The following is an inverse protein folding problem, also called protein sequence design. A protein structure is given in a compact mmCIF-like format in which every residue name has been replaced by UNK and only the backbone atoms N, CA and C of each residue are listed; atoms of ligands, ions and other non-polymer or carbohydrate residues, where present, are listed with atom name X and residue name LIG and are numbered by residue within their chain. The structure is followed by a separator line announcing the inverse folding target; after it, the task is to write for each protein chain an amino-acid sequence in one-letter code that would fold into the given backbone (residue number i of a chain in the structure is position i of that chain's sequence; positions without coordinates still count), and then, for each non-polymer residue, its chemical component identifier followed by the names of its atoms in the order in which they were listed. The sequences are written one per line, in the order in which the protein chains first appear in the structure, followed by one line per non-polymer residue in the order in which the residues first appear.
data_IF_556079689601
#
_entry.id   IF_556079689601
#
_cell.length_a   1.000
_cell.length_b   1.000
_cell.length_c   1.000
_cell.angle_alpha   90.00
_cell.angle_beta   90.00
_cell.angle_gamma   90.00
#
_symmetry.space_group_name_H-M   'P 1'
#
loop_
_entity.id
_entity.type
_entity.pdbx_description
1 polymer ?
#
# COMPACT_ATOMS: atom_id res chain seq x y z
N UNK A 1 33.96 6.54 10.06
CA UNK A 1 32.78 6.84 10.57
C UNK A 1 32.07 6.05 9.86
N UNK A 2 31.79 5.02 10.46
CA UNK A 2 30.63 3.51 10.67
C UNK A 2 29.59 4.20 10.66
N UNK A 3 28.59 4.58 9.33
CA UNK A 3 27.33 4.90 9.27
C UNK A 3 26.57 3.40 9.97
N UNK A 4 25.67 3.73 10.54
CA UNK A 4 24.61 2.47 10.67
C UNK A 4 24.10 2.09 9.83
N UNK A 5 23.84 0.42 9.38
CA UNK A 5 23.23 0.43 7.94
C UNK A 5 22.40 1.16 7.44
N UNK A 6 21.07 1.55 8.35
CA UNK A 6 20.30 1.97 8.24
C UNK A 6 20.31 4.26 7.72
N UNK A 7 21.34 4.00 8.42
CA UNK A 7 22.03 5.14 7.34
C UNK A 7 22.46 5.21 6.11
N UNK A 8 23.22 4.33 5.66
CA UNK A 8 23.80 3.78 4.18
C UNK A 8 22.73 3.57 3.58
N UNK A 9 21.32 2.68 3.77
CA UNK A 9 20.53 3.02 2.81
C UNK A 9 19.46 4.47 2.68
N UNK A 10 19.47 5.02 3.72
CA UNK A 10 19.07 6.35 3.71
C UNK A 10 19.90 7.33 2.88
N UNK A 11 20.92 7.10 2.82
CA UNK A 11 21.76 7.92 1.74
C UNK A 11 22.06 7.34 0.34
N UNK A 12 22.17 6.21 0.46
CA UNK A 12 21.65 5.38 -1.30
C UNK A 12 20.74 6.06 -1.93
N UNK A 13 19.44 6.15 -1.07
CA UNK A 13 18.19 6.46 -1.72
C UNK A 13 18.08 7.73 -1.83
N UNK A 14 18.49 9.06 -1.43
CA UNK A 14 18.74 10.06 -1.53
C UNK A 14 19.77 10.38 -2.52
N UNK A 15 20.72 10.09 -2.82
CA UNK A 15 21.92 9.66 -3.75
C UNK A 15 21.57 9.14 -5.50
N UNK A 16 20.80 8.99 -5.28
CA UNK A 16 19.66 8.27 -6.74
C UNK A 16 19.24 9.24 -8.16
N UNK A 17 19.86 9.36 -8.64
CA UNK A 17 19.78 10.45 -10.10
C UNK A 17 18.97 9.51 -10.90
N UNK A 18 18.08 10.36 -11.70
CA UNK A 18 17.44 10.14 -12.98
C UNK A 18 17.74 11.52 -14.13
N UNK A 19 18.07 10.92 -15.23
CA UNK A 19 18.33 11.84 -16.19
C UNK A 19 17.27 13.05 -16.88
N UNK A 20 15.99 12.08 -17.05
CA UNK A 20 15.14 12.63 -17.53
C UNK A 20 13.81 12.99 -16.84
N UNK A 21 13.14 14.13 -17.00
CA UNK A 21 11.63 14.08 -16.26
C UNK A 21 10.37 12.30 -16.66
N UNK A 22 10.90 12.11 -17.27
CA UNK A 22 10.01 10.63 -17.67
C UNK A 22 10.19 9.42 -16.90
N UNK A 23 12.07 9.66 -16.35
CA UNK A 23 12.78 8.95 -15.85
C UNK A 23 12.50 9.05 -13.95
N UNK A 24 12.50 10.14 -13.60
CA UNK A 24 11.92 10.68 -12.39
C UNK A 24 10.61 10.47 -12.13
N UNK A 25 9.81 10.41 -13.02
CA UNK A 25 8.40 10.34 -12.84
C UNK A 25 7.96 8.95 -12.88
N UNK A 26 8.70 7.92 -13.49
CA UNK A 26 8.60 6.85 -13.27
C UNK A 26 9.02 6.05 -12.05
N UNK A 27 10.67 6.50 -11.98
CA UNK A 27 11.22 6.31 -10.65
C UNK A 27 10.53 6.56 -8.96
N UNK A 28 9.54 7.88 -8.78
CA UNK A 28 8.61 7.90 -8.03
C UNK A 28 7.83 7.40 -8.24
N UNK A 29 6.64 7.07 -9.08
CA UNK A 29 5.72 6.18 -8.54
C UNK A 29 6.08 4.74 -8.61
N UNK A 30 6.89 3.92 -9.16
CA UNK A 30 7.59 2.77 -8.91
C UNK A 30 8.12 2.47 -8.07
N UNK A 31 9.22 3.38 -6.99
CA UNK A 31 9.95 2.65 -6.23
C UNK A 31 9.32 3.80 -4.72
N UNK A 32 8.90 4.81 -5.10
CA UNK A 32 8.20 5.79 -4.16
C UNK A 32 9.45 7.23 -3.88
N UNK A 33 9.36 8.01 -2.73
CA UNK A 33 9.93 8.99 -2.26
C UNK A 33 11.30 8.94 -2.41
N UNK A 34 12.06 9.13 -3.19
CA UNK A 34 13.46 9.37 -2.96
C UNK A 34 14.09 10.85 -2.97
N UNK A 35 13.53 11.82 -3.29
CA UNK A 35 13.70 13.24 -3.54
C UNK A 35 13.77 13.57 -1.60
N UNK A 36 15.03 14.39 -1.23
CA UNK A 36 15.18 14.76 0.29
C UNK A 36 14.76 16.39 0.08
N UNK A 37 13.07 16.44 1.02
CA UNK A 37 12.28 17.36 0.91
C UNK A 37 13.53 18.56 1.67
N UNK A 38 13.92 18.53 2.94
CA UNK A 38 15.08 19.81 3.51
C UNK A 38 15.97 20.31 2.26
N UNK A 39 16.28 19.56 1.62
CA UNK A 39 16.77 20.49 0.01
C UNK A 39 16.54 20.68 -1.19
N UNK A 40 15.09 20.49 -0.95
CA UNK A 40 14.54 20.79 -2.24
C UNK A 40 14.02 22.59 -2.52
N UNK A 41 15.05 23.56 -3.48
CA UNK A 41 14.45 24.61 -3.69
C UNK A 41 13.29 24.65 -5.11
N UNK A 42 12.20 25.18 -4.70
CA UNK A 42 11.10 24.70 -5.52
C UNK A 42 10.71 26.75 -6.40
N UNK A 43 11.03 27.07 -7.47
CA UNK A 43 10.01 28.04 -8.14
C UNK A 43 8.61 28.67 -7.68
N UNK A 44 7.98 29.37 -7.24
CA UNK A 44 6.81 30.42 -6.65
C UNK A 44 6.02 30.01 -7.65
N UNK A 45 6.73 30.53 -8.74
CA UNK A 45 5.48 30.10 -10.24
C UNK A 45 4.82 28.44 -10.52
N UNK A 46 6.23 27.41 -10.24
CA UNK A 46 5.40 26.14 -10.13
C UNK A 46 4.77 25.57 -9.36
N UNK A 47 4.65 26.29 -7.96
CA UNK A 47 3.67 26.05 -6.79
C UNK A 47 2.02 26.87 -6.96
N UNK A 48 2.44 28.42 -7.61
CA UNK A 48 0.97 28.61 -8.04
C UNK A 48 0.40 27.80 -9.19
N UNK A 49 1.26 27.13 -9.96
CA UNK A 49 0.82 26.15 -11.22
C UNK A 49 0.07 25.11 -10.41
N UNK A 50 0.32 24.89 -10.14
CA UNK A 50 0.69 22.77 -9.26
C UNK A 50 -0.43 22.93 -8.17
N UNK A 51 -0.84 23.96 -7.43
CA UNK A 51 -0.65 24.03 -5.88
C UNK A 51 0.16 23.40 -5.17
N UNK A 52 0.14 24.36 -3.86
CA UNK A 52 0.92 23.43 -2.72
C UNK A 52 0.85 22.41 -1.82
N UNK A 53 1.47 22.01 -0.96
CA UNK A 53 1.05 21.07 -0.16
C UNK A 53 -0.42 20.29 0.10
N UNK A 54 -0.43 19.33 0.20
CA UNK A 54 -2.33 18.96 0.11
C UNK A 54 -1.98 18.07 1.42
N UNK A 55 -2.67 19.02 2.44
CA UNK A 55 -3.12 19.22 3.88
C UNK A 55 -3.20 17.84 4.61
N UNK A 56 -4.48 17.19 3.54
CA UNK A 56 -4.82 15.51 3.89
C UNK A 56 -3.57 14.47 4.09
N UNK A 57 -2.33 14.80 3.10
CA UNK A 57 -1.28 14.03 3.50
C UNK A 57 0.06 14.35 4.66
N UNK A 58 0.10 13.42 5.43
CA UNK A 58 0.44 13.93 6.35
C UNK A 58 2.08 13.07 6.19
N UNK A 59 2.27 11.79 6.00
CA UNK A 59 3.44 11.39 6.00
C UNK A 59 4.11 11.14 4.63
N UNK A 60 3.56 11.78 3.49
CA UNK A 60 3.74 11.50 2.00
C UNK A 60 3.33 13.07 1.38
N UNK A 61 3.52 14.07 1.75
CA UNK A 61 3.05 15.44 1.84
C UNK A 61 3.71 15.48 0.64
N UNK A 62 5.12 15.59 0.55
CA UNK A 62 6.23 15.83 -0.25
C UNK A 62 6.28 15.61 -0.90
N UNK A 63 5.92 13.88 -1.22
CA UNK A 63 5.33 12.80 -2.45
C UNK A 63 4.72 13.03 -3.28
N UNK A 64 3.87 13.78 -2.75
CA UNK A 64 2.51 14.00 -3.30
C UNK A 64 2.80 15.56 -4.16
N UNK A 65 3.59 16.50 -3.51
CA UNK A 65 3.97 17.89 -4.15
C UNK A 65 5.38 16.82 -5.24
N UNK A 66 6.21 15.96 -5.20
CA UNK A 66 7.01 15.60 -6.39
C UNK A 66 6.58 15.24 -7.22
N UNK A 67 5.40 14.37 -7.65
CA UNK A 67 5.12 13.98 -8.46
C UNK A 67 3.73 14.78 -8.96
N UNK A 68 3.44 16.02 -8.03
CA UNK A 68 2.77 17.20 -9.31
C UNK A 68 4.28 17.89 -10.02
N UNK A 69 4.91 17.97 -9.59
CA UNK A 69 6.19 18.66 -9.72
C UNK A 69 6.79 18.52 -11.36
N UNK A 70 7.37 17.17 -10.88
CA UNK A 70 7.66 16.24 -11.84
C UNK A 70 6.19 16.20 -13.65
N UNK A 71 5.52 16.18 -12.97
CA UNK A 71 4.42 15.81 -14.55
C UNK A 71 4.71 17.79 -14.83
N UNK A 72 5.01 18.60 -14.13
CA UNK A 72 4.63 19.86 -15.12
C UNK A 72 6.17 20.58 -15.62
N UNK A 73 7.07 20.28 -14.80
CA UNK A 73 8.25 20.77 -14.45
C UNK A 73 9.20 20.28 -14.44
N UNK A 74 11.08 20.35 -14.79
CA UNK A 74 11.97 19.29 -14.68
C UNK A 74 12.57 19.89 -13.62
N UNK A 75 12.92 18.66 -12.84
CA UNK A 75 13.82 18.42 -11.45
C UNK A 75 15.50 18.78 -11.84
N UNK A 76 16.55 18.88 -11.49
CA UNK A 76 17.85 19.34 -11.39
C UNK A 76 18.14 19.12 -10.18
N UNK A 77 19.00 17.97 -10.09
CA UNK A 77 19.76 17.91 -8.90
C UNK A 77 21.20 18.58 -8.86
N UNK A 78 21.80 19.49 -7.70
CA UNK A 78 22.80 19.66 -7.67
C UNK A 78 24.46 18.87 -7.11
N UNK A 79 25.15 18.58 -7.67
CA UNK A 79 26.04 17.40 -7.10
C UNK A 79 26.62 18.21 -5.61
N UNK A 80 26.88 19.02 -5.71
CA UNK A 80 26.94 19.99 -4.06
C UNK A 80 26.54 19.15 -2.98
N UNK A 81 26.82 19.28 -2.00
CA UNK A 81 26.52 18.73 -0.62
C UNK A 81 25.68 19.88 0.33
N UNK A 82 24.67 20.39 0.08
CA UNK A 82 24.91 21.96 0.14
C UNK A 82 23.95 21.60 1.79
N UNK A 83 23.10 20.76 2.46
CA UNK A 83 22.45 20.55 3.56
C UNK A 83 23.17 19.40 4.13
N UNK A 84 23.06 19.34 5.34
CA UNK A 84 22.71 18.71 6.30
C UNK A 84 22.18 17.71 7.08
N UNK A 85 21.49 16.60 6.93
CA UNK A 85 20.36 16.15 7.32
C UNK A 85 20.69 15.36 8.67
N UNK A 86 20.19 16.02 9.50
CA UNK A 86 19.68 15.01 10.50
C UNK A 86 19.12 13.60 10.78
N UNK A 87 19.37 12.84 10.88
CA UNK A 87 18.68 11.63 11.47
C UNK A 87 18.60 11.49 12.92
N UNK A 88 17.60 10.93 13.70
CA UNK A 88 17.61 10.27 14.90
C UNK A 88 16.90 9.58 14.94
N UNK A 89 17.93 8.26 14.90
CA UNK A 89 17.72 6.87 14.84
C UNK A 89 17.32 6.55 16.10
N UNK A 90 17.30 7.14 17.40
CA UNK A 90 16.34 6.91 18.29
C UNK A 90 15.39 7.31 18.74
N UNK A 91 15.01 8.07 17.87
CA UNK A 91 13.56 8.81 16.95
C UNK A 91 12.40 8.79 17.58
N UNK A 92 12.32 9.90 19.18
CA UNK A 92 11.78 9.82 19.92
C UNK A 92 10.30 11.41 19.29
N UNK A 93 11.00 11.96 17.94
CA UNK A 93 10.56 13.45 18.06
C UNK A 93 10.29 13.92 16.65
N UNK A 94 10.92 12.59 15.53
CA UNK A 94 10.01 12.77 14.07
C UNK A 94 8.64 12.80 13.77
N UNK A 95 8.54 13.38 12.72
CA UNK A 95 7.05 13.35 12.52
C UNK A 95 6.95 11.89 11.87
N UNK A 96 7.78 11.70 10.55
CA UNK A 96 8.06 10.13 9.86
C UNK A 96 8.63 9.19 11.22
N UNK A 97 8.46 9.05 11.90
CA UNK A 97 8.68 7.72 13.47
C UNK A 97 8.06 6.80 12.77
N UNK A 98 8.71 5.64 12.55
CA UNK A 98 8.60 4.22 12.30
C UNK A 98 7.38 3.57 12.90
N UNK A 99 5.91 4.09 13.45
CA UNK A 99 5.07 3.75 14.18
C UNK A 99 4.45 2.89 13.41
N UNK A 100 3.48 1.70 14.04
CA UNK A 100 2.27 1.38 13.40
C UNK A 100 1.34 2.08 12.62
N UNK A 101 0.63 3.36 13.21
CA UNK A 101 -0.04 4.06 12.59
C UNK A 101 0.96 5.00 11.01
N UNK A 102 1.84 5.30 11.80
CA UNK A 102 2.58 6.05 10.26
C UNK A 102 3.27 5.57 9.36
N UNK A 103 2.62 4.06 9.28
CA UNK A 103 3.16 2.93 8.42
C UNK A 103 1.99 2.52 8.01
N UNK A 104 0.72 2.33 8.28
CA UNK A 104 -0.53 2.42 7.92
C UNK A 104 -1.28 3.36 6.97
N UNK A 105 -0.69 4.77 7.73
CA UNK A 105 -0.82 6.17 7.15
C UNK A 105 0.32 6.13 5.67
N UNK A 106 1.41 5.75 5.76
CA UNK A 106 2.09 6.11 4.77
C UNK A 106 1.65 5.14 3.81
N UNK A 107 1.48 4.07 4.18
CA UNK A 107 0.68 3.05 2.88
C UNK A 107 -0.71 3.73 2.19
N UNK A 108 -1.59 4.25 3.15
CA UNK A 108 -3.23 4.62 2.49
C UNK A 108 -2.66 6.02 1.95
N UNK A 109 -1.37 6.72 2.27
CA UNK A 109 -1.37 8.24 1.26
C UNK A 109 -0.46 7.87 0.22
N UNK A 110 0.63 6.78 0.16
CA UNK A 110 1.13 5.94 -1.07
C UNK A 110 0.20 5.74 -2.61
N UNK A 111 -0.63 4.96 -1.67
CA UNK A 111 -2.21 3.90 -2.82
C UNK A 111 -2.80 5.42 -3.11
N UNK A 112 -3.15 6.25 -2.77
CA UNK A 112 -3.75 7.78 -2.85
C UNK A 112 -3.28 8.36 -3.93
N UNK A 113 -1.75 8.88 -3.38
CA UNK A 113 -1.23 10.17 -4.10
C UNK A 113 -1.13 9.03 -5.63
N UNK A 114 -0.40 7.83 -5.32
CA UNK A 114 -0.18 7.26 -6.73
C UNK A 114 -1.16 7.10 -7.83
N UNK A 115 -2.30 6.77 -7.48
CA UNK A 115 -3.62 6.57 -7.97
C UNK A 115 -3.79 8.23 -8.71
N UNK A 116 -4.47 9.20 -7.67
CA UNK A 116 -4.45 10.67 -7.69
C UNK A 116 -3.39 11.03 -8.85
N UNK A 117 -2.05 10.72 -9.03
CA UNK A 117 -1.49 10.91 -10.06
C UNK A 117 -1.85 10.79 -11.26
N UNK A 118 -1.96 9.50 -11.15
CA UNK A 118 -2.06 8.52 -12.90
C UNK A 118 -3.69 9.47 -13.15
N UNK A 119 -4.32 9.30 -12.96
CA UNK A 119 -5.91 9.51 -12.72
C UNK A 119 -5.97 10.84 -13.25
N UNK A 120 -5.32 11.92 -12.50
CA UNK A 120 -5.57 13.04 -13.47
C UNK A 120 -4.33 13.86 -14.45
N UNK A 121 -3.83 13.28 -15.10
CA UNK A 121 -3.19 13.28 -16.31
C UNK A 121 -3.67 13.48 -16.82
N UNK A 122 -3.47 14.67 -17.99
CA UNK A 122 -3.80 14.28 -19.39
C UNK A 122 -3.77 13.55 -20.39
N UNK A 123 -4.02 13.24 -21.23
CA UNK A 123 -3.93 11.97 -22.25
C UNK A 123 -3.13 12.27 -23.34
N UNK A 124 -2.48 13.41 -23.09
CA UNK A 124 -1.34 13.66 -24.16
C UNK A 124 0.13 13.74 -23.10
N UNK A 125 -0.07 13.98 -21.86
CA UNK A 125 1.28 13.45 -20.65
C UNK A 125 0.92 12.39 -20.44
N UNK A 126 -0.08 12.06 -20.33
CA UNK A 126 0.09 9.94 -19.94
C UNK A 126 0.85 9.40 -21.15
N UNK A 127 0.17 9.66 -22.53
CA UNK A 127 1.09 9.10 -23.64
C UNK A 127 2.76 9.94 -23.32
N UNK A 128 2.92 10.85 -23.41
CA UNK A 128 4.20 11.67 -23.44
C UNK A 128 5.54 10.50 -22.52
N UNK A 129 4.39 10.20 -21.36
CA UNK A 129 5.57 9.35 -20.55
C UNK A 129 5.29 8.02 -20.46
N UNK A 130 4.67 7.43 -20.69
CA UNK A 130 3.69 5.93 -20.73
C UNK A 130 3.79 5.04 -21.45
N UNK A 131 4.13 5.94 -22.77
CA UNK A 131 3.03 5.11 -24.08
C UNK A 131 4.08 3.04 -24.27
N UNK A 132 5.17 3.61 -23.84
CA UNK A 132 5.75 2.71 -24.01
C UNK A 132 5.67 1.41 -22.73
N UNK A 133 5.09 1.53 -21.81
CA UNK A 133 4.03 0.67 -20.66
C UNK A 133 2.72 0.17 -21.52
N UNK A 134 2.12 0.68 -22.19
CA UNK A 134 0.53 0.44 -22.47
C UNK A 134 0.62 -0.85 -22.86
N UNK A 135 -0.29 -1.46 -22.16
CA UNK A 135 -1.39 -3.02 -22.97
C UNK A 135 -1.12 -3.10 -24.38
N UNK A 136 -1.57 -1.76 -25.14
CA UNK A 136 -1.57 -1.75 -26.59
C UNK A 136 -1.54 -0.35 -26.54
N UNK A 137 0.04 -0.86 -27.80
CA UNK A 137 0.80 0.72 -27.88
C UNK A 137 -0.17 1.67 -29.02
N UNK A 138 -1.23 1.31 -29.35
CA UNK A 138 -2.31 2.03 -30.63
C UNK A 138 -2.99 2.09 -29.79
N UNK A 139 -3.13 2.32 -28.39
CA UNK A 139 -4.49 3.41 -27.85
C UNK A 139 -4.26 4.72 -28.05
N UNK A 140 -5.10 5.31 -28.52
CA UNK A 140 -5.10 7.23 -28.92
C UNK A 140 -6.57 7.54 -28.36
N UNK A 141 -7.42 6.76 -28.20
CA UNK A 141 -9.06 7.39 -27.72
C UNK A 141 -8.47 7.42 -26.57
N UNK A 142 -9.60 8.45 -26.18
CA UNK A 142 -9.68 8.83 -24.21
C UNK A 142 -9.78 8.08 -23.47
N UNK A 143 -10.84 6.78 -24.10
CA UNK A 143 -11.58 5.75 -22.88
C UNK A 143 -10.97 4.54 -23.13
N UNK A 144 -9.47 4.26 -24.42
CA UNK A 144 -8.53 3.89 -24.58
C UNK A 144 -7.46 4.24 -23.44
N UNK A 145 -7.50 5.08 -23.41
CA UNK A 145 -6.03 5.67 -22.33
C UNK A 145 -6.55 5.81 -21.55
N UNK A 146 -8.09 6.08 -20.89
CA UNK A 146 -8.10 5.46 -19.56
C UNK A 146 -8.12 3.97 -19.06
N UNK A 147 -8.53 3.34 -19.90
CA UNK A 147 -8.35 1.91 -19.30
C UNK A 147 -6.76 1.55 -19.48
N UNK A 148 -5.89 2.50 -20.25
CA UNK A 148 -3.84 2.43 -20.10
C UNK A 148 -3.83 2.31 -18.72
N UNK A 149 -4.08 4.08 -18.27
CA UNK A 149 -4.27 4.15 -16.97
C UNK A 149 -4.79 3.35 -15.61
N UNK A 150 -5.67 2.64 -16.26
CA UNK A 150 -5.89 1.31 -15.12
C UNK A 150 -5.11 0.43 -14.95
N UNK A 151 -4.75 -0.17 -16.50
CA UNK A 151 -4.25 -1.26 -16.31
C UNK A 151 -2.73 -1.52 -16.20
N UNK A 152 -2.10 -0.01 -16.21
CA UNK A 152 -0.73 0.59 -15.74
C UNK A 152 -0.75 0.87 -14.19
N UNK A 153 -1.28 0.96 -13.90
CA UNK A 153 -1.48 0.90 -11.75
C UNK A 153 -1.95 -0.64 -11.40
N UNK A 154 -3.00 -1.73 -12.08
CA UNK A 154 -2.73 -2.81 -11.61
C UNK A 154 -1.68 -3.12 -11.69
N UNK A 155 -0.43 -3.29 -13.07
CA UNK A 155 0.99 -3.57 -13.18
C UNK A 155 2.02 -3.70 -12.91
N UNK A 156 1.65 -1.86 -12.44
CA UNK A 156 3.12 -1.20 -12.21
C UNK A 156 3.79 -1.66 -11.18
N UNK A 157 3.15 -2.04 -10.05
CA UNK A 157 3.81 -2.65 -8.66
C UNK A 157 3.19 -3.68 -8.16
N UNK A 158 3.59 -4.84 -8.75
CA UNK A 158 3.03 -6.11 -8.07
C UNK A 158 2.96 -6.07 -6.17
N UNK A 159 4.15 -4.81 -6.17
CA UNK A 159 4.95 -4.95 -4.73
C UNK A 159 4.39 -3.95 -3.58
N UNK A 160 3.64 -3.29 -4.08
CA UNK A 160 2.15 -2.21 -3.54
C UNK A 160 1.15 -2.19 -3.49
N UNK A 161 0.75 -3.24 -2.31
CA UNK A 161 -0.31 -3.61 -1.74
C UNK A 161 -1.20 -2.13 -2.53
N UNK A 162 -2.85 -2.62 -2.89
CA UNK A 162 -3.77 -1.87 -2.80
C UNK A 162 -3.71 -0.55 -4.20
N UNK A 163 -2.70 -0.90 -5.00
CA UNK A 163 -2.84 -0.09 -6.37
C UNK A 163 -3.48 -1.14 -7.56
N UNK A 164 -3.58 -2.18 -7.55
CA UNK A 164 -4.33 -3.33 -8.30
C UNK A 164 -5.79 -3.12 -7.80
N UNK A 165 -6.18 -2.76 -6.75
CA UNK A 165 -7.28 -2.39 -6.10
C UNK A 165 -8.13 -1.16 -7.05
N UNK A 166 -7.27 -0.23 -6.75
CA UNK A 166 -7.10 1.63 -7.47
C UNK A 166 -7.29 1.43 -9.16
N UNK A 167 -6.50 0.83 -9.46
CA UNK A 167 -7.17 0.15 -10.88
C UNK A 167 -7.84 -0.71 -11.19
N UNK A 168 -8.72 -1.94 -10.25
CA UNK A 168 -9.76 -2.18 -10.55
C UNK A 168 -10.81 -1.16 -10.26
N UNK A 169 -11.09 -0.12 -9.35
CA UNK A 169 -11.79 0.86 -8.82
C UNK A 169 -12.49 1.59 -10.44
N UNK A 170 -10.80 2.27 -10.83
CA UNK A 170 -10.87 2.85 -12.23
C UNK A 170 -11.25 2.37 -13.39
N UNK A 171 -11.25 0.66 -13.75
CA UNK A 171 -11.81 0.08 -14.59
C UNK A 171 -13.68 -0.02 -14.04
N UNK A 172 -14.37 -0.38 -13.03
CA UNK A 172 -15.14 0.07 -12.55
C UNK A 172 -16.39 1.26 -12.98
N UNK A 173 -15.29 2.22 -13.22
CA UNK A 173 -15.77 3.55 -13.39
C UNK A 173 -15.97 4.14 -15.00
N UNK A 174 -14.92 2.85 -15.48
CA UNK A 174 -14.86 2.96 -16.94
C UNK A 174 -15.83 2.20 -17.98
N UNK A 175 -16.26 0.81 -17.16
CA UNK A 175 -17.20 0.13 -17.66
C UNK A 175 -18.85 0.46 -17.84
N UNK A 176 -18.78 1.67 -16.79
CA UNK A 176 -20.17 2.63 -16.97
C UNK A 176 -20.24 3.41 -18.15
N UNK A 177 -19.19 3.57 -19.30
CA UNK A 177 -19.65 4.34 -20.42
C UNK A 177 -19.82 3.90 -21.72
N UNK A 178 -20.65 3.82 -22.39
CA UNK A 178 -20.64 3.85 -23.81
C UNK A 178 -19.69 2.88 -24.35
N UNK A 179 -19.77 2.24 -24.98
CA UNK A 179 -18.71 1.38 -26.01
C UNK A 179 -17.72 1.04 -24.93
N UNK A 180 -17.97 1.07 -23.52
CA UNK A 180 -16.74 0.29 -23.18
C UNK A 180 -16.22 -0.88 -22.87
N UNK A 181 -17.29 -2.05 -22.89
CA UNK A 181 -17.45 -3.42 -23.64
C UNK A 181 -16.81 -3.58 -24.84
N UNK A 182 -16.77 -2.97 -25.94
CA UNK A 182 -16.80 -2.94 -26.95
C UNK A 182 -15.32 -2.71 -27.45
N UNK A 183 -14.66 -1.59 -26.36
CA UNK A 183 -13.46 -1.27 -26.41
C UNK A 183 -12.03 -2.37 -25.71
N UNK A 184 -12.61 -3.04 -24.51
CA UNK A 184 -11.72 -3.78 -23.99
C UNK A 184 -11.93 -4.90 -25.03
N UNK A 185 -12.63 -5.45 -26.13
CA UNK A 185 -12.59 -6.68 -26.78
C UNK A 185 -12.21 -6.51 -27.37
N UNK A 186 -12.31 -5.52 -28.75
CA UNK A 186 -12.06 -5.61 -29.59
C UNK A 186 -10.63 -4.90 -29.98
N UNK A 187 -10.24 -3.80 -28.66
CA UNK A 187 -8.87 -3.23 -28.60
C UNK A 187 -7.85 -4.03 -27.84
N UNK A 188 -8.38 -4.38 -26.48
CA UNK A 188 -7.57 -5.12 -25.98
C UNK A 188 -7.66 -6.63 -25.48
N UNK A 189 -8.30 -6.88 -26.64
CA UNK A 189 -8.86 -8.59 -26.76
C UNK A 189 -8.82 -9.23 -25.39
N UNK A 190 -9.89 -8.75 -24.38
CA UNK A 190 -10.07 -9.05 -22.81
C UNK A 190 -11.56 -9.11 -22.80
N UNK A 191 -12.35 -9.92 -22.19
CA UNK A 191 -13.55 -10.08 -21.70
C UNK A 191 -14.13 -9.91 -20.12
N UNK A 192 -15.36 -9.73 -19.94
CA UNK A 192 -15.79 -9.18 -18.87
C UNK A 192 -15.58 -10.42 -17.99
N UNK A 193 -15.19 -11.51 -18.32
CA UNK A 193 -14.72 -13.10 -17.61
C UNK A 193 -13.02 -12.68 -16.72
N UNK A 194 -12.62 -12.15 -17.84
CA UNK A 194 -11.25 -11.52 -17.07
C UNK A 194 -11.66 -10.42 -16.14
N UNK A 195 -12.28 -9.81 -16.17
CA UNK A 195 -11.98 -8.69 -15.42
C UNK A 195 -12.82 -9.68 -13.59
N UNK A 196 -14.06 -10.32 -14.43
CA UNK A 196 -14.41 -11.30 -12.91
C UNK A 196 -12.90 -11.76 -12.39
N UNK A 197 -12.43 -12.39 -13.07
CA UNK A 197 -10.91 -13.31 -12.70
C UNK A 197 -10.16 -12.62 -11.63
N UNK A 198 -9.81 -10.93 -12.14
CA UNK A 198 -9.06 -10.03 -11.68
C UNK A 198 -9.75 -9.76 -10.14
N UNK A 199 -11.03 -9.52 -10.33
CA UNK A 199 -11.73 -8.98 -9.02
C UNK A 199 -11.88 -10.10 -7.96
N UNK A 200 -11.76 -11.23 -8.13
CA UNK A 200 -11.51 -12.91 -7.53
C UNK A 200 -10.24 -12.81 -6.71
N UNK A 201 -9.24 -11.84 -7.41
CA UNK A 201 -8.26 -12.13 -6.46
C UNK A 201 -7.72 -10.92 -4.95
N UNK A 202 -7.04 -11.64 -4.45
CA UNK A 202 -6.95 -10.72 -3.12
C UNK A 202 -6.19 -9.50 -3.25
N UNK A 203 -6.77 -7.93 -3.69
CA UNK A 203 -6.82 -6.98 -4.00
C UNK A 203 -6.02 -6.26 -2.51
N UNK A 204 -6.91 -6.12 -1.51
CA UNK A 204 -6.89 -5.60 -0.36
C UNK A 204 -6.06 -5.86 0.39
N UNK A 205 -4.35 -6.17 -0.03
CA UNK A 205 -3.50 -6.53 1.35
C UNK A 205 -3.13 -5.33 2.43
N UNK A 206 -2.91 -5.55 3.41
CA UNK A 206 -2.61 -4.07 4.20
C UNK A 206 -1.75 -4.40 5.33
N UNK A 207 -0.78 -3.59 5.04
CA UNK A 207 0.76 -4.04 5.95
C UNK A 207 0.30 -4.20 7.07
N UNK A 208 -0.33 -4.01 7.76
CA UNK A 208 -0.57 -4.37 9.38
C UNK A 208 -0.90 -6.04 9.17
N UNK A 209 -1.90 -6.48 7.91
CA UNK A 209 -2.48 -7.58 8.08
C UNK A 209 -1.33 -8.34 7.63
N UNK A 210 -0.48 -7.81 7.00
CA UNK A 210 0.94 -8.81 6.58
C UNK A 210 1.75 -8.38 8.29
N UNK A 211 2.08 -7.63 8.98
CA UNK A 211 2.22 -7.66 9.93
C UNK A 211 1.90 -8.66 11.53
N UNK A 212 0.42 -8.57 11.23
CA UNK A 212 -0.41 -9.53 12.39
C UNK A 212 -0.18 -10.51 11.78
N UNK A 213 0.12 -11.11 10.87
CA UNK A 213 0.42 -12.65 10.05
C UNK A 213 1.63 -13.50 10.22
N UNK A 214 2.59 -12.03 10.14
CA UNK A 214 4.05 -12.34 10.53
C UNK A 214 4.61 -12.30 12.06
N UNK A 215 3.57 -11.18 12.75
CA UNK A 215 3.98 -11.63 14.97
C UNK A 215 2.92 -12.87 14.79
N UNK A 216 1.64 -13.26 14.20
CA UNK A 216 1.44 -14.60 14.50
C UNK A 216 2.06 -15.48 13.87
N UNK A 217 2.90 -15.75 13.08
CA UNK A 217 3.63 -16.67 12.46
C UNK A 217 4.77 -17.02 13.64
N UNK A 218 5.49 -15.63 14.34
CA UNK A 218 6.52 -15.62 14.80
C UNK A 218 5.65 -16.49 16.23
N UNK A 219 4.50 -15.87 16.75
CA UNK A 219 4.36 -16.14 17.63
C UNK A 219 4.03 -17.40 17.77
N UNK A 220 3.35 -18.36 16.44
CA UNK A 220 3.08 -19.66 16.68
C UNK A 220 4.42 -20.20 16.12
N UNK A 221 5.64 -19.97 16.19
CA UNK A 221 6.77 -20.41 15.79
C UNK A 221 7.36 -20.94 17.10
N UNK A 222 7.62 -19.39 18.33
CA UNK A 222 7.43 -19.20 19.44
C UNK A 222 6.75 -20.65 20.04
N UNK A 223 5.52 -20.50 20.25
CA UNK A 223 4.54 -21.89 20.54
C UNK A 223 5.01 -23.38 20.35
N UNK A 224 5.03 -23.47 18.85
CA UNK A 224 5.94 -24.41 18.90
C UNK A 224 6.97 -24.95 19.28
N UNK A 225 8.34 -24.23 19.26
CA UNK A 225 9.40 -24.77 20.46
C UNK A 225 9.15 -24.70 21.77
N UNK A 226 8.50 -23.98 22.42
CA UNK A 226 7.86 -23.99 23.83
C UNK A 226 7.57 -25.57 23.91
N UNK A 227 6.41 -26.15 22.50
CA UNK A 227 6.10 -27.43 22.98
C UNK A 227 7.04 -28.24 22.69
N UNK A 228 8.17 -27.77 21.27
CA UNK A 228 9.08 -28.83 21.07
C UNK A 228 10.05 -29.32 22.81
N UNK A 229 10.13 -27.99 23.60
CA UNK A 229 10.81 -28.22 25.03
C UNK A 229 9.89 -28.74 25.49
N UNK A 230 8.89 -29.00 25.82
CA UNK A 230 8.13 -29.56 26.77
C UNK A 230 7.37 -31.22 26.41
N UNK A 231 7.58 -31.69 24.77
CA UNK A 231 7.36 -32.46 24.61
C UNK A 231 8.87 -33.78 24.82
N UNK A 232 10.12 -32.43 24.87
CA UNK A 232 11.61 -33.01 24.86
C UNK A 232 11.21 -33.04 26.62
N UNK A 233 11.05 -32.75 27.29
CA UNK A 233 10.71 -32.68 29.01
C UNK A 233 9.93 -33.92 29.27
N UNK A 234 8.60 -34.19 28.58
CA UNK A 234 8.04 -34.99 28.94
C UNK A 234 8.65 -36.64 28.24
N UNK A 235 9.28 -36.26 26.90
CA UNK A 235 10.41 -37.83 26.71
C UNK A 235 11.34 -38.08 27.96
N UNK A 236 11.85 -36.78 28.60
CA UNK A 236 12.66 -37.06 29.87
C UNK A 236 12.08 -37.65 30.64
N UNK A 237 10.51 -37.45 31.40
CA UNK A 237 9.88 -38.28 32.25
C UNK A 237 9.80 -39.19 31.70
N UNK A 238 9.17 -39.84 30.86
CA UNK A 238 8.68 -40.91 30.49
C UNK A 238 9.98 -42.06 30.84
N UNK A 239 11.28 -41.53 30.27
CA UNK A 239 12.66 -42.32 30.33
C UNK A 239 12.34 -42.54 32.08
N UNK A 240 12.65 -41.53 32.51
CA UNK A 240 12.57 -41.37 34.00
C UNK A 240 11.89 -42.53 34.98
N UNK A 241 10.42 -42.48 34.38
CA UNK A 241 9.53 -43.43 34.83
C UNK A 241 9.32 -45.01 34.43
N UNK A 242 10.04 -44.95 33.01
CA UNK A 242 10.21 -46.08 33.14
C UNK A 242 11.37 -47.15 33.49
N UNK A 243 12.41 -46.47 34.01
CA UNK A 243 13.26 -46.46 34.86
C UNK A 243 13.15 -46.88 36.39
N UNK A 244 11.69 -46.71 36.64
CA UNK A 244 11.00 -46.91 37.70
C UNK A 244 9.98 -47.78 38.01
N UNK A 245 9.75 -48.62 37.26
CA UNK A 245 9.30 -50.02 37.48
C UNK A 245 7.72 -49.91 38.26
N UNK A 246 7.17 -48.64 38.08
CA UNK A 246 5.53 -48.72 39.06
C UNK A 246 4.41 -48.40 38.37
N UNK A 247 4.33 -48.10 37.07
CA UNK A 247 3.43 -47.19 36.30
C UNK A 247 2.56 -47.50 35.12
N UNK A 248 2.93 -48.40 34.53
CA UNK A 248 1.94 -48.95 33.50
C UNK A 248 0.56 -48.31 33.62
N UNK A 249 -0.26 -48.63 34.82
CA UNK A 249 -1.53 -48.42 34.98
C UNK A 249 -1.85 -46.67 34.75
N UNK A 250 -0.71 -46.16 35.39
CA UNK A 250 -0.85 -44.32 35.59
C UNK A 250 -0.19 -43.83 34.51
N UNK A 251 0.50 -44.29 33.66
CA UNK A 251 1.04 -43.98 32.37
C UNK A 251 0.01 -43.77 31.24
N UNK A 252 -1.16 -44.47 31.41
CA UNK A 252 -1.99 -45.32 30.48
C UNK A 252 -3.46 -43.95 31.10
N UNK A 253 -3.45 -43.52 32.36
CA UNK A 253 -4.53 -42.47 32.78
C UNK A 253 -3.99 -41.15 32.52
N UNK A 254 -2.42 -41.05 32.40
CA UNK A 254 -1.81 -39.81 32.00
C UNK A 254 -1.80 -39.42 30.38
N UNK A 255 -1.55 -40.36 29.42
CA UNK A 255 -1.48 -40.44 28.26
C UNK A 255 -3.10 -39.87 27.65
N UNK A 256 -3.87 -40.41 28.57
CA UNK A 256 -5.99 -39.94 28.29
C UNK A 256 -5.92 -38.92 28.13
N UNK A 257 -4.88 -38.27 29.48
CA UNK A 257 -5.54 -36.90 29.89
C UNK A 257 -4.82 -35.76 28.97
N UNK A 258 -3.61 -36.12 28.68
CA UNK A 258 -2.73 -35.24 27.55
C UNK A 258 -3.78 -35.44 25.95
N UNK A 259 -4.46 -36.60 26.22
CA UNK A 259 -5.23 -36.67 24.50
C UNK A 259 -6.67 -35.61 24.64
N UNK A 260 -7.11 -35.36 26.01
CA UNK A 260 -8.09 -34.34 26.25
C UNK A 260 -8.00 -33.19 26.24
N UNK A 261 -6.30 -32.93 26.64
CA UNK A 261 -5.97 -31.63 26.51
C UNK A 261 -5.23 -31.00 24.76
N UNK A 262 -4.98 -32.07 24.42
CA UNK A 262 -4.75 -31.77 22.53
C UNK A 262 -6.09 -31.87 21.84
N UNK A 263 -7.42 -32.77 22.48
CA UNK A 263 -8.81 -32.46 21.81
C UNK A 263 -8.97 -31.33 22.08
N UNK A 264 -9.09 -30.10 23.59
CA UNK A 264 -9.40 -29.11 23.81
C UNK A 264 -8.73 -27.81 22.88
N UNK A 265 -7.37 -27.96 23.04
CA UNK A 265 -6.47 -27.33 22.02
C UNK A 265 -7.32 -27.10 20.86
N UNK A 266 -7.35 -27.99 20.05
CA UNK A 266 -8.03 -28.19 18.79
C UNK A 266 -8.94 -27.36 18.60
N UNK A 267 -9.79 -27.83 19.51
CA UNK A 267 -11.11 -26.95 19.70
C UNK A 267 -11.16 -25.37 19.78
N UNK A 268 -10.19 -25.28 20.52
CA UNK A 268 -9.27 -23.67 20.43
C UNK A 268 -9.07 -23.16 19.57
N UNK A 269 -8.50 -23.73 18.45
CA UNK A 269 -7.35 -23.81 17.74
C UNK A 269 -9.30 -23.26 16.60
N UNK A 270 -9.84 -24.32 15.83
CA UNK A 270 -10.83 -23.94 15.34
C UNK A 270 -12.01 -22.91 15.78
N UNK A 271 -11.77 -22.80 17.08
CA UNK A 271 -12.65 -21.45 17.03
C UNK A 271 -11.40 -20.15 17.39
N UNK A 272 -10.53 -20.06 17.40
CA UNK A 272 -9.71 -19.14 16.32
C UNK A 272 -9.73 -18.68 14.98
N UNK A 273 -9.90 -19.80 14.47
CA UNK A 273 -10.18 -19.87 12.75
C UNK A 273 -11.41 -19.22 13.15
N UNK A 274 -12.42 -19.66 12.89
CA UNK A 274 -13.72 -18.93 13.47
C UNK A 274 -14.11 -17.31 13.78
N UNK A 275 -13.11 -17.30 14.84
CA UNK A 275 -13.03 -15.61 14.75
C UNK A 275 -12.59 -15.02 13.58
N UNK A 276 -11.42 -15.57 13.27
CA UNK A 276 -10.27 -15.10 12.12
C UNK A 276 -11.28 -14.96 10.90
N UNK A 277 -12.11 -15.69 10.58
CA UNK A 277 -13.49 -15.56 9.59
C UNK A 277 -13.99 -14.57 9.29
N UNK A 278 -14.64 -14.59 10.94
CA UNK A 278 -15.27 -13.48 11.08
C UNK A 278 -15.02 -11.71 10.86
N UNK A 279 -13.68 -11.84 11.54
CA UNK A 279 -13.06 -10.60 11.33
C UNK A 279 -12.64 -10.07 9.72
N UNK A 280 -12.09 -11.30 9.24
CA UNK A 280 -12.21 -11.10 7.61
C UNK A 280 -13.63 -10.55 7.16
N UNK A 281 -14.61 -11.04 7.40
CA UNK A 281 -15.86 -11.02 6.96
C UNK A 281 -16.29 -9.78 7.67
N UNK A 282 -15.84 -9.15 8.92
CA UNK A 282 -15.73 -7.47 9.20
C UNK A 282 -15.23 -6.87 8.55
N UNK A 283 -13.60 -6.88 7.88
CA UNK A 283 -12.97 -6.47 7.07
C UNK A 283 -13.89 -6.12 5.84
N UNK A 284 -14.34 -6.80 5.46
CA UNK A 284 -14.63 -6.87 3.81
C UNK A 284 -15.84 -6.01 3.84
N UNK A 285 -16.95 -5.97 5.43
CA UNK A 285 -17.83 -4.97 4.94
C UNK A 285 -17.48 -3.25 5.34
N UNK A 286 -16.45 -2.87 5.73
CA UNK A 286 -15.90 -1.83 6.21
C UNK A 286 -15.37 -1.73 4.76
N UNK A 287 -14.44 -2.70 4.20
CA UNK A 287 -14.15 -2.24 2.73
C UNK A 287 -15.31 -1.38 1.79
N UNK A 288 -16.45 -2.40 1.67
CA UNK A 288 -17.57 -1.86 0.66
C UNK A 288 -18.41 -0.90 1.50
N UNK A 289 -18.20 -0.46 2.80
CA UNK A 289 -18.19 1.02 3.24
C UNK A 289 -17.15 2.53 2.87
N UNK A 290 -16.35 1.83 3.10
CA UNK A 290 -15.41 2.67 2.65
C UNK A 290 -15.60 3.17 1.31
N UNK A 291 -16.15 1.98 0.16
CA UNK A 291 -15.99 2.04 -1.46
C UNK A 291 -16.92 3.25 -1.85
N UNK A 292 -18.45 2.51 -0.93
CA UNK A 292 -19.71 3.66 -0.03
C UNK A 292 -19.52 4.95 -0.50
N UNK A 293 -18.72 4.93 0.75
CA UNK A 293 -17.77 6.40 1.30
C UNK A 293 -17.44 7.33 -0.09
N UNK A 294 -16.11 6.55 -0.86
CA UNK A 294 -15.05 6.84 -1.86
C UNK A 294 -16.57 8.07 -3.19
N UNK A 295 -17.28 6.57 -3.63
CA UNK A 295 -18.34 6.95 -3.99
C UNK A 295 -19.22 8.17 -3.93
N UNK A 296 -19.25 8.27 -2.90
CA UNK A 296 -20.21 9.65 -2.24
C UNK A 296 -19.65 10.58 -2.40
N UNK A 297 -18.24 11.04 -1.70
CA UNK A 297 -16.95 11.94 -2.25
C UNK A 297 -17.04 12.40 -3.35
N UNK A 298 -16.79 11.42 -4.68
CA UNK A 298 -16.44 11.56 -6.06
C UNK A 298 -18.52 12.16 -6.32
N UNK A 299 -18.95 12.04 -6.08
CA UNK A 299 -19.85 12.72 -6.18
C UNK A 299 -20.73 13.82 -6.08
N UNK A 300 -20.09 14.18 -4.58
CA UNK A 300 -20.08 15.59 -4.13
C UNK A 300 -19.13 16.45 -4.80
N UNK A 301 -17.49 16.14 -4.90
CA UNK A 301 -16.51 16.51 -5.56
C UNK A 301 -17.04 16.97 -7.46
N UNK A 302 -18.14 16.24 -7.78
CA UNK A 302 -17.96 16.24 -8.87
C UNK A 302 -19.62 17.38 -9.20
N UNK A 303 -20.37 16.97 -8.08
CA UNK A 303 -21.30 17.73 -8.08
C UNK A 303 -21.14 19.23 -8.64
N UNK A 304 -22.05 20.26 -9.56
CA UNK A 304 -21.98 21.63 -10.29
C UNK A 304 -22.10 22.48 -8.67
N UNK A 305 -22.81 22.37 -7.45
CA UNK A 305 -22.34 23.08 -6.50
C UNK A 305 -21.14 23.02 -5.79
N UNK A 306 -19.95 21.93 -5.90
CA UNK A 306 -19.23 22.34 -5.45
C UNK A 306 -18.00 22.64 -6.34
N UNK A 307 -18.17 22.23 -7.63
CA UNK A 307 -17.54 23.06 -8.75
C UNK A 307 -17.36 24.52 -9.02
N UNK A 308 -18.64 24.93 -8.72
CA UNK A 308 -18.96 26.35 -8.82
C UNK A 308 -18.29 27.10 -7.41
N UNK A 309 -18.74 26.48 -6.37
CA UNK A 309 -18.26 27.04 -4.89
C UNK A 309 -16.25 26.93 -4.74
N UNK A 310 -15.95 26.24 -5.24
CA UNK A 310 -14.56 26.23 -5.50
C UNK A 310 -13.89 27.56 -5.73
N UNK A 311 -13.95 28.51 -6.19
CA UNK A 311 -13.72 29.97 -6.30
C UNK A 311 -13.90 30.30 -4.59
N UNK A 312 -14.99 30.43 -3.94
CA UNK A 312 -15.35 31.12 -2.83
C UNK A 312 -14.72 30.56 -1.61
N UNK A 313 -14.42 28.87 -1.95
CA UNK A 313 -13.59 28.02 -1.11
C UNK A 313 -12.05 28.35 -0.57
N UNK A 314 -11.60 28.75 -2.08
CA UNK A 314 -10.18 29.31 -2.56
C UNK A 314 -9.88 30.39 -1.66
N UNK A 315 -10.85 31.17 -1.67
CA UNK A 315 -10.88 33.01 -1.65
C UNK A 315 -11.03 32.84 0.53
N UNK A 316 -12.00 31.66 0.75
CA UNK A 316 -12.48 31.81 2.08
C UNK A 316 -10.75 31.08 2.98
N UNK A 317 -10.04 30.32 2.52
CA UNK A 317 -9.27 30.00 2.71
C UNK A 317 -7.85 30.86 2.74
N UNK A 318 -7.91 31.47 1.84
CA UNK A 318 -7.17 33.00 2.09
C UNK A 318 -7.62 33.33 3.22
N UNK A 319 -8.62 33.97 3.68
CA UNK A 319 -9.01 34.72 4.91
C UNK A 319 -9.50 34.38 6.16
N UNK A 320 -8.68 32.76 5.99
CA UNK A 320 -8.87 32.05 7.74
C UNK A 320 -7.54 32.01 8.29
N UNK A 321 -6.22 32.56 7.55
CA UNK A 321 -5.34 33.11 7.03
C UNK A 321 -5.22 34.43 7.85
#
# INVERSE_FOLDING_TARGET
NDLSEECRDMAELFDRKCSTQKEYLHTLLQSGNFLCHPSALVRKSVLDKIGYFNLLYRQLADYDLWLRIVSEAEITVLEERLIRFQWDIKGKKQISMSTRENSVRAFNESVMIRKNCVESMTDEKFCQFFREDFRNTDSVSHLQLEFEKAFWLMKCIEEVPGLKAAGMEMLGQIMREANAMETLREHFHLDIFDLYQWNGEHMYKTPWLISEIEEGSQQLAYYKDILKQKDEYIGQQKEQLEKQNAAIEQQQEYIEGQRRQAAHYEEQLDELGRRMEQKTGQLKKYEDKIREQDEMIQTYANSTSWKITEPMRKIMRLLKK
#
